data_IF_201496003585
#
_entry.id   IF_201496003585
#
_cell.length_a   1.000
_cell.length_b   1.000
_cell.length_c   1.000
_cell.angle_alpha   90.00
_cell.angle_beta   90.00
_cell.angle_gamma   90.00
#
_symmetry.space_group_name_H-M   'P 1'
#
loop_
_entity.id
_entity.type
_entity.pdbx_description
1 polymer ?
#
# COMPACT_ATOMS: atom_id res chain seq x y z
N UNK A 1 -19.74 14.48 5.04
CA UNK A 1 -19.35 13.83 3.88
C UNK A 1 -20.02 12.56 4.56
N UNK A 2 -21.49 12.23 4.01
CA UNK A 2 -22.15 10.83 3.87
C UNK A 2 -22.04 10.13 2.84
N UNK A 3 -21.60 9.17 3.49
CA UNK A 3 -21.87 7.62 1.82
C UNK A 3 -22.94 6.85 2.00
N UNK A 4 -23.80 7.00 1.25
CA UNK A 4 -25.09 6.63 0.83
C UNK A 4 -24.83 5.07 0.03
N UNK A 5 -24.87 4.02 0.62
CA UNK A 5 -25.27 2.84 -0.59
C UNK A 5 -27.11 2.83 -1.49
N UNK A 6 -26.97 3.12 -2.45
CA UNK A 6 -28.27 3.08 -3.06
C UNK A 6 -28.45 4.45 -3.59
N UNK A 7 -29.02 4.35 -4.52
CA UNK A 7 -29.35 6.00 -5.44
C UNK A 7 -30.04 7.60 -4.36
N UNK A 8 -29.46 7.57 -3.40
CA UNK A 8 -29.85 8.83 -2.72
C UNK A 8 -29.66 9.98 -3.40
N UNK A 9 -30.12 10.87 -3.87
CA UNK A 9 -29.90 11.86 -4.47
C UNK A 9 -29.96 13.61 -3.63
N UNK A 10 -29.11 13.31 -2.26
CA UNK A 10 -28.66 14.41 -1.06
C UNK A 10 -27.20 14.93 -1.29
N UNK A 11 -27.35 16.50 -1.25
CA UNK A 11 -26.34 17.15 -1.61
C UNK A 11 -25.22 16.96 -0.44
N UNK A 12 -23.59 16.98 -0.96
CA UNK A 12 -22.46 16.84 -0.48
C UNK A 12 -22.34 15.06 -0.23
N UNK A 13 -23.36 14.30 -0.93
CA UNK A 13 -22.90 12.70 -0.54
C UNK A 13 -21.94 12.23 -1.51
N UNK A 14 -21.32 11.05 -1.37
CA UNK A 14 -20.65 10.35 -2.40
C UNK A 14 -21.57 9.26 -2.49
N UNK A 15 -21.83 9.29 -3.81
CA UNK A 15 -22.56 7.66 -4.02
C UNK A 15 -21.55 6.86 -4.60
N UNK A 16 -21.99 5.67 -4.43
CA UNK A 16 -20.72 4.62 -5.09
C UNK A 16 -21.71 2.99 -5.65
N UNK A 17 -21.30 2.87 -6.65
CA UNK A 17 -22.05 1.74 -7.62
C UNK A 17 -21.01 1.11 -8.07
N UNK A 18 -21.24 -0.16 -8.36
CA UNK A 18 -20.76 -1.29 -9.90
C UNK A 18 -21.15 -1.35 -10.88
N UNK A 19 -20.37 -1.13 -12.01
CA UNK A 19 -21.18 -0.82 -13.48
C UNK A 19 -20.40 -1.74 -14.63
N UNK A 20 -21.02 -1.60 -15.37
CA UNK A 20 -20.18 -2.86 -16.55
C UNK A 20 -19.50 -2.22 -16.91
N UNK A 21 -17.89 -2.14 -16.50
CA UNK A 21 -16.60 -1.86 -16.74
C UNK A 21 -15.76 -2.83 -16.52
N UNK A 22 -14.51 -2.83 -16.65
CA UNK A 22 -13.63 -3.43 -16.92
C UNK A 22 -12.96 -3.78 -15.42
N UNK A 23 -12.29 -4.89 -14.41
CA UNK A 23 -12.77 -5.06 -13.13
C UNK A 23 -11.83 -3.90 -12.46
N UNK A 24 -10.55 -3.15 -13.08
CA UNK A 24 -10.02 -2.13 -12.47
C UNK A 24 -10.37 -0.80 -12.79
N UNK A 25 -11.13 -1.09 -14.10
CA UNK A 25 -11.34 0.33 -14.53
C UNK A 25 -12.46 1.50 -13.59
N UNK A 26 -12.44 2.74 -13.50
CA UNK A 26 -13.77 3.42 -12.53
C UNK A 26 -14.40 4.86 -13.60
N UNK A 27 -15.08 5.54 -13.24
CA UNK A 27 -15.85 6.69 -13.37
C UNK A 27 -15.92 7.41 -12.39
N UNK A 28 -15.56 8.63 -11.92
CA UNK A 28 -15.21 9.50 -11.04
C UNK A 28 -16.08 10.54 -11.36
N UNK A 29 -16.94 11.44 -11.23
CA UNK A 29 -17.96 12.43 -11.60
C UNK A 29 -18.07 13.77 -9.99
N UNK A 30 -17.30 14.63 -10.33
CA UNK A 30 -17.14 15.42 -8.63
C UNK A 30 -17.94 16.77 -9.73
N UNK A 31 -19.14 16.56 -9.14
CA UNK A 31 -20.26 17.91 -9.08
C UNK A 31 -20.41 18.70 -8.59
N UNK A 32 -21.28 19.93 -8.29
CA UNK A 32 -21.37 20.65 -7.41
C UNK A 32 -22.15 20.18 -6.46
N UNK A 33 -22.66 19.28 -6.15
CA UNK A 33 -23.68 18.76 -5.16
C UNK A 33 -23.56 17.35 -4.59
N UNK A 34 -22.83 16.78 -5.59
CA UNK A 34 -22.35 15.09 -5.19
C UNK A 34 -21.16 15.18 -5.87
N UNK A 35 -20.73 13.44 -5.18
CA UNK A 35 -19.48 12.88 -5.94
C UNK A 35 -20.31 11.57 -6.32
N UNK A 36 -20.06 11.01 -7.41
CA UNK A 36 -20.79 9.53 -8.39
C UNK A 36 -19.17 9.15 -8.99
N UNK A 37 -19.53 7.98 -7.73
CA UNK A 37 -18.12 7.10 -8.26
C UNK A 37 -18.94 5.35 -8.25
N UNK A 38 -18.06 5.16 -10.11
CA UNK A 38 -18.70 3.81 -10.35
C UNK A 38 -17.52 3.27 -10.52
N UNK A 39 -17.44 2.03 -10.04
CA UNK A 39 -16.50 0.80 -10.44
C UNK A 39 -16.69 -0.34 -10.94
N UNK A 40 -15.82 -0.95 -11.78
CA UNK A 40 -15.94 -2.67 -12.85
C UNK A 40 -16.09 -3.44 -11.18
N UNK A 41 -15.04 -3.20 -10.48
CA UNK A 41 -15.68 -4.33 -9.47
C UNK A 41 -14.80 -3.45 -8.04
N UNK A 42 -14.71 -3.75 -6.74
CA UNK A 42 -14.45 -3.17 -5.77
C UNK A 42 -13.08 -2.58 -5.78
N UNK A 43 -11.95 -3.36 -6.34
CA UNK A 43 -10.91 -2.77 -6.68
C UNK A 43 -10.83 -1.32 -7.69
N UNK A 44 -11.77 -1.35 -8.98
CA UNK A 44 -12.09 -0.61 -9.23
C UNK A 44 -12.27 0.84 -8.65
N UNK A 45 -13.56 0.53 -7.69
CA UNK A 45 -13.72 1.54 -6.75
C UNK A 45 -12.47 2.13 -5.84
N UNK A 46 -11.73 1.19 -5.55
CA UNK A 46 -10.60 1.22 -4.59
C UNK A 46 -9.81 2.39 -5.42
N UNK A 47 -9.21 1.81 -6.36
CA UNK A 47 -8.41 3.12 -7.43
C UNK A 47 -9.37 4.41 -7.17
N UNK A 48 -10.30 4.61 -7.66
CA UNK A 48 -11.38 5.31 -7.72
C UNK A 48 -11.23 6.73 -6.46
N UNK A 49 -11.30 5.84 -5.48
CA UNK A 49 -11.10 6.34 -3.86
C UNK A 49 -9.68 6.86 -4.08
N UNK A 50 -8.74 6.41 -4.39
CA UNK A 50 -7.05 6.99 -4.50
C UNK A 50 -7.23 7.98 -5.43
N UNK A 51 -8.00 8.44 -6.48
CA UNK A 51 -7.89 9.44 -7.57
C UNK A 51 -8.90 10.47 -6.43
N UNK A 52 -9.64 10.37 -5.85
CA UNK A 52 -10.40 11.14 -5.50
C UNK A 52 -9.40 12.07 -3.91
N UNK A 53 -8.60 10.93 -3.06
CA UNK A 53 -7.42 11.10 -2.28
C UNK A 53 -6.31 12.25 -2.58
N UNK A 54 -5.85 12.01 -3.95
CA UNK A 54 -5.22 12.53 -4.61
C UNK A 54 -5.55 14.14 -5.60
N UNK A 55 -6.87 14.54 -4.94
CA UNK A 55 -7.58 15.71 -5.71
C UNK A 55 -7.20 16.51 -4.05
N UNK A 56 -7.37 15.87 -3.34
CA UNK A 56 -7.45 16.81 -1.59
C UNK A 56 -6.97 17.28 -1.66
N UNK A 57 -6.56 18.56 -0.89
CA UNK A 57 -5.85 19.78 -0.26
C UNK A 57 -4.69 18.90 0.42
N UNK A 58 -3.58 19.49 0.67
CA UNK A 58 -2.14 18.86 1.19
C UNK A 58 -2.86 18.78 2.60
N UNK A 59 -3.55 19.84 3.63
CA UNK A 59 -3.93 19.86 4.28
C UNK A 59 -4.84 19.03 4.99
N UNK A 60 -5.85 18.84 4.06
CA UNK A 60 -6.59 17.22 4.44
C UNK A 60 -5.76 16.11 4.55
N UNK A 61 -5.13 16.01 3.57
CA UNK A 61 -4.37 14.47 3.62
C UNK A 61 -3.57 14.71 5.48
N UNK A 62 -2.71 15.75 5.65
CA UNK A 62 -2.69 15.71 7.00
C UNK A 62 -3.72 15.94 7.76
N UNK A 63 -4.61 15.51 7.35
CA UNK A 63 -5.43 15.48 9.07
C UNK A 63 -6.28 16.61 9.71
N UNK A 64 -5.80 17.91 8.49
CA UNK A 64 -6.00 19.31 9.18
C UNK A 64 -7.61 19.28 9.60
N UNK A 65 -8.45 19.92 9.95
CA UNK A 65 -9.91 19.82 10.12
C UNK A 65 -10.09 21.43 9.51
N UNK A 66 -10.94 21.05 8.45
CA UNK A 66 -11.38 22.23 7.36
C UNK A 66 -13.16 21.66 7.59
N UNK A 67 -13.24 23.00 7.38
CA UNK A 67 -14.77 23.03 7.08
C UNK A 67 -15.87 22.54 5.84
N UNK A 68 -15.23 23.09 5.01
CA UNK A 68 -15.22 22.80 3.88
C UNK A 68 -14.18 22.60 3.10
N UNK A 69 -13.90 21.45 1.84
CA UNK A 69 -12.70 21.39 0.82
C UNK A 69 -13.18 21.25 -0.60
N UNK A 70 -12.74 22.19 -1.39
CA UNK A 70 -13.28 22.33 -2.52
C UNK A 70 -12.65 21.38 -3.62
N UNK A 71 -13.69 21.16 -4.25
CA UNK A 71 -13.14 20.02 -5.38
C UNK A 71 -13.35 20.44 -6.60
N UNK A 72 -12.32 20.27 -7.50
CA UNK A 72 -12.93 20.65 -8.99
C UNK A 72 -13.91 20.04 -9.45
N UNK A 73 -14.53 20.55 -10.20
CA UNK A 73 -16.26 19.87 -11.19
C UNK A 73 -14.98 19.37 -12.16
N UNK A 74 -15.48 17.66 -12.00
CA UNK A 74 -14.73 16.81 -12.95
C UNK A 74 -15.22 15.72 -13.45
N UNK A 75 -15.28 15.11 -14.53
CA UNK A 75 -15.45 13.81 -14.71
C UNK A 75 -14.23 12.73 -14.99
N UNK A 76 -14.01 11.62 -14.47
CA UNK A 76 -12.40 11.10 -14.29
C UNK A 76 -13.08 9.75 -14.95
N UNK A 77 -12.33 9.47 -16.11
CA UNK A 77 -12.72 8.04 -16.77
C UNK A 77 -11.20 7.27 -16.38
N UNK A 78 -10.95 6.02 -15.76
CA UNK A 78 -9.70 5.44 -15.98
C UNK A 78 -9.40 4.23 -15.66
N UNK A 79 -8.38 3.75 -16.18
CA UNK A 79 -8.62 2.20 -16.58
C UNK A 79 -6.80 1.56 -16.70
N UNK A 80 -6.40 0.91 -16.18
CA UNK A 80 -4.77 0.51 -15.72
C UNK A 80 -4.30 -0.36 -17.32
N UNK A 81 -3.71 0.48 -18.11
CA UNK A 81 -2.96 -0.31 -19.29
C UNK A 81 -2.06 -1.72 -19.32
N UNK A 82 -1.56 -1.55 -18.15
CA UNK A 82 -0.42 -2.84 -17.48
C UNK A 82 -1.29 -3.40 -16.51
N UNK A 83 -1.82 -4.78 -16.41
CA UNK A 83 -2.24 -5.76 -15.55
C UNK A 83 -1.38 -5.72 -14.66
N UNK A 84 -0.16 -5.86 -14.64
CA UNK A 84 1.13 -6.37 -13.99
C UNK A 84 1.57 -5.10 -13.53
N UNK A 85 1.26 -4.50 -12.26
CA UNK A 85 1.85 -3.13 -11.68
C UNK A 85 2.88 -3.09 -10.40
N UNK A 86 4.15 -4.03 -10.34
CA UNK A 86 4.67 -4.30 -9.05
C UNK A 86 5.76 -3.19 -8.68
N UNK A 87 5.89 -3.60 -7.45
CA UNK A 87 7.20 -3.10 -6.87
C UNK A 87 8.24 -4.28 -5.79
N UNK A 88 9.17 -4.22 -5.95
CA UNK A 88 10.26 -5.51 -4.96
C UNK A 88 10.59 -4.45 -3.99
N UNK A 89 10.58 -4.98 -2.59
CA UNK A 89 11.06 -5.03 -1.53
C UNK A 89 12.34 -6.13 -1.02
N UNK A 90 13.04 -5.66 -1.25
CA UNK A 90 14.47 -6.27 -0.62
C UNK A 90 14.43 -6.09 0.90
N UNK A 91 13.97 -7.58 2.00
CA UNK A 91 14.13 -7.11 3.30
C UNK A 91 15.32 -7.97 3.51
N UNK A 92 15.50 -9.18 2.71
CA UNK A 92 16.65 -9.69 3.44
C UNK A 92 18.29 -9.21 3.44
N UNK A 93 18.57 -7.81 2.08
CA UNK A 93 19.38 -7.19 2.65
C UNK A 93 19.70 -6.23 3.50
N UNK A 94 18.53 -5.58 4.02
CA UNK A 94 18.31 -4.95 4.92
C UNK A 94 16.46 -4.91 5.46
N UNK A 95 16.87 -5.46 7.14
CA UNK A 95 15.66 -5.54 7.22
C UNK A 95 14.41 -4.37 7.60
N UNK A 96 13.18 -4.70 7.09
CA UNK A 96 12.34 -3.49 7.36
C UNK A 96 11.42 -4.08 8.55
N UNK A 97 10.61 -3.86 9.58
CA UNK A 97 9.79 -3.80 10.38
C UNK A 97 8.32 -4.13 9.82
N UNK A 98 7.36 -5.04 10.50
CA UNK A 98 5.64 -4.75 9.59
C UNK A 98 5.50 -3.88 9.42
N UNK A 99 5.37 -2.86 10.29
CA UNK A 99 4.92 -1.56 10.18
C UNK A 99 5.34 -0.66 9.10
N UNK A 100 7.06 -0.60 8.62
CA UNK A 100 7.13 -0.26 7.32
C UNK A 100 7.07 -0.73 6.01
N UNK A 101 6.84 -2.41 6.01
CA UNK A 101 5.90 -3.09 4.97
C UNK A 101 4.60 -2.88 4.84
N UNK A 102 3.91 -2.50 5.70
CA UNK A 102 2.42 -1.72 5.41
C UNK A 102 2.43 -0.23 5.08
N UNK A 103 3.81 0.61 5.36
CA UNK A 103 3.43 1.81 4.63
C UNK A 103 4.13 1.78 3.35
N UNK A 104 4.94 0.71 3.21
CA UNK A 104 5.24 0.59 1.47
C UNK A 104 4.39 0.00 0.49
N UNK A 105 3.29 -0.58 1.45
CA UNK A 105 1.78 -0.92 0.97
C UNK A 105 0.45 -0.03 0.69
N UNK A 106 0.62 0.55 1.66
CA UNK A 106 -0.07 2.20 1.75
C UNK A 106 0.60 3.05 0.50
N UNK A 107 1.82 3.05 0.30
CA UNK A 107 2.10 3.81 -0.66
C UNK A 107 1.70 3.26 -2.31
N UNK A 108 2.25 1.91 -2.42
CA UNK A 108 1.96 1.01 -3.62
C UNK A 108 0.15 1.43 -3.71
N UNK A 109 -0.55 1.09 -2.73
CA UNK A 109 -2.45 1.40 -2.88
C UNK A 109 -2.42 2.80 -3.14
N UNK A 110 -1.95 3.66 -3.01
CA UNK A 110 -1.76 5.33 -3.47
C UNK A 110 -1.60 5.32 -4.75
N UNK A 111 -0.68 4.78 -5.20
CA UNK A 111 -0.28 4.49 -6.43
C UNK A 111 -0.67 3.54 -7.66
N UNK A 112 -1.54 3.01 -6.77
CA UNK A 112 -2.29 1.76 -7.75
C UNK A 112 -1.79 0.71 -7.94
N UNK A 113 -0.66 0.44 -7.37
CA UNK A 113 0.24 -0.72 -7.71
C UNK A 113 -0.54 -1.81 -7.50
N UNK A 114 -0.75 -3.36 -7.61
CA UNK A 114 -1.25 -4.29 -7.60
C UNK A 114 -0.50 -5.49 -7.13
N UNK A 115 0.61 -5.54 -7.43
CA UNK A 115 1.90 -6.86 -6.98
C UNK A 115 2.77 -6.15 -6.49
N UNK A 116 3.27 -6.49 -5.01
CA UNK A 116 4.52 -6.82 -3.73
C UNK A 116 5.39 -7.91 -4.42
N UNK A 117 6.42 -7.90 -4.87
CA UNK A 117 7.15 -9.29 -4.45
C UNK A 117 7.92 -8.71 -3.27
N UNK A 118 7.77 -9.60 -2.05
CA UNK A 118 8.48 -9.39 -0.68
C UNK A 118 9.78 -10.33 -0.84
N UNK A 119 10.76 -9.68 -1.16
CA UNK A 119 12.06 -10.64 -1.14
C UNK A 119 12.77 -10.75 0.30
N UNK A 120 12.39 -12.18 0.52
CA UNK A 120 12.26 -12.32 2.50
C UNK A 120 13.59 -13.20 2.28
N UNK A 121 14.04 -14.26 1.61
CA UNK A 121 15.22 -14.94 1.68
C UNK A 121 16.65 -14.47 1.17
N UNK A 122 17.61 -14.07 1.83
CA UNK A 122 19.08 -13.93 1.18
C UNK A 122 19.88 -14.47 1.95
N UNK A 123 21.21 -14.66 1.37
CA UNK A 123 22.63 -14.57 2.17
C UNK A 123 22.75 -13.94 2.95
N UNK A 124 21.85 -12.37 2.50
CA UNK A 124 22.79 -11.60 4.42
C UNK A 124 21.50 -11.70 5.14
N UNK A 125 20.45 -12.14 4.70
CA UNK A 125 19.67 -12.27 6.20
C UNK A 125 18.41 -13.21 5.36
N UNK A 126 17.53 -14.10 6.42
CA UNK A 126 16.87 -14.99 6.59
C UNK A 126 15.73 -14.44 7.11
N UNK A 127 14.69 -14.10 6.65
CA UNK A 127 13.22 -12.91 7.06
C UNK A 127 11.87 -13.86 7.49
N UNK A 128 11.52 -14.95 7.43
CA UNK A 128 10.75 -15.40 7.65
C UNK A 128 10.68 -16.92 8.11
N UNK A 129 9.89 -17.10 9.26
CA UNK A 129 9.59 -18.06 10.17
C UNK A 129 9.58 -19.08 9.63
N UNK A 130 9.90 -20.62 9.93
CA UNK A 130 9.86 -21.92 9.66
C UNK A 130 10.80 -22.81 10.83
N UNK A 131 9.03 -22.80 11.46
CA UNK A 131 9.18 -23.56 12.90
C UNK A 131 9.87 -25.25 12.43
N UNK A 132 9.84 -25.72 11.65
CA UNK A 132 11.02 -26.98 11.39
C UNK A 132 12.64 -26.46 11.25
N UNK A 133 12.65 -25.02 11.05
CA UNK A 133 14.22 -25.14 11.28
C UNK A 133 14.49 -23.46 11.93
N UNK A 134 14.34 -23.82 12.85
CA UNK A 134 14.61 -22.74 13.96
C UNK A 134 15.88 -21.83 13.67
N UNK A 135 16.85 -22.40 13.29
CA UNK A 135 18.10 -22.05 13.21
C UNK A 135 18.32 -20.88 11.96
N UNK A 136 17.06 -20.65 11.15
CA UNK A 136 17.26 -19.79 9.76
C UNK A 136 16.91 -18.68 10.16
N UNK A 137 15.96 -18.27 11.65
CA UNK A 137 15.68 -17.10 12.24
C UNK A 137 16.31 -16.97 13.37
N UNK A 138 17.05 -18.10 14.44
CA UNK A 138 17.52 -17.70 15.29
C UNK A 138 19.09 -17.23 15.27
N UNK A 139 19.67 -17.81 13.80
CA UNK A 139 21.10 -17.18 13.49
C UNK A 139 21.10 -17.16 12.42
N UNK A 140 20.28 -16.97 11.10
CA UNK A 140 20.37 -16.24 9.76
C UNK A 140 19.70 -15.13 9.58
N UNK A 141 18.91 -14.58 10.40
CA UNK A 141 18.46 -13.21 10.63
C UNK A 141 19.21 -12.23 11.28
N UNK A 142 20.36 -12.42 11.93
CA UNK A 142 21.24 -11.46 12.60
C UNK A 142 22.40 -11.27 12.08
N UNK A 143 23.04 -10.17 11.90
CA UNK A 143 24.46 -10.16 11.42
C UNK A 143 24.60 -8.83 12.04
N UNK A 144 26.68 -9.29 12.35
CA UNK A 144 26.90 -7.54 12.65
C UNK A 144 27.07 -6.51 11.99
N UNK A 145 26.54 -6.47 11.05
CA UNK A 145 27.37 -5.23 9.79
C UNK A 145 25.76 -4.98 8.78
N UNK A 146 25.92 -4.14 9.00
CA UNK A 146 24.52 -3.46 7.70
C UNK A 146 24.81 -2.76 6.11
N UNK A 147 24.86 -3.24 5.34
CA UNK A 147 24.82 -3.13 3.79
C UNK A 147 24.90 -1.05 3.83
N UNK A 148 24.07 -0.81 4.51
CA UNK A 148 23.61 0.79 4.51
C UNK A 148 24.41 1.95 4.91
N UNK A 149 25.31 1.02 6.23
CA UNK A 149 26.48 1.76 6.59
C UNK A 149 27.83 1.54 6.26
N UNK A 150 28.65 2.25 5.38
CA UNK A 150 29.43 2.55 4.94
C UNK A 150 31.00 3.16 5.32
N UNK A 151 31.94 2.98 6.16
CA UNK A 151 32.90 3.95 6.74
C UNK A 151 33.79 4.42 5.38
N UNK A 152 34.56 5.42 5.68
CA UNK A 152 35.00 6.51 5.15
C UNK A 152 35.81 6.09 3.85
N UNK A 153 36.42 4.34 3.86
CA UNK A 153 37.29 4.01 3.15
C UNK A 153 36.07 2.95 2.06
N UNK A 154 34.39 3.02 2.41
CA UNK A 154 33.97 2.37 1.28
C UNK A 154 33.54 1.05 2.02
N UNK A 155 33.92 0.78 2.94
CA UNK A 155 33.64 -1.35 3.34
C UNK A 155 32.81 -0.68 4.42
N UNK A 156 31.55 -2.04 4.41
CA UNK A 156 30.66 -2.23 5.35
C UNK A 156 31.30 -2.04 6.79
N UNK A 157 30.65 -1.12 7.64
CA UNK A 157 30.89 -0.29 8.67
C UNK A 157 30.35 -1.37 9.55
N UNK A 158 30.71 -1.77 10.75
CA UNK A 158 29.99 -2.81 11.63
C UNK A 158 29.37 -2.40 12.48
N UNK A 159 27.85 -2.55 12.80
CA UNK A 159 27.27 -2.14 13.50
C UNK A 159 27.52 -2.15 14.96
N UNK A 160 27.16 -0.79 15.74
CA UNK A 160 27.06 -1.36 17.32
C UNK A 160 26.95 -2.61 18.10
N UNK A 161 25.39 -3.12 17.79
CA UNK A 161 24.61 -3.95 18.04
C UNK A 161 24.33 -5.10 16.48
N UNK A 162 23.95 -6.46 16.82
CA UNK A 162 23.53 -7.38 15.65
C UNK A 162 22.23 -6.21 15.07
N UNK A 163 22.35 -6.14 13.57
CA UNK A 163 21.11 -5.93 12.86
C UNK A 163 20.77 -7.09 12.46
N UNK A 164 19.20 -7.40 12.36
CA UNK A 164 18.43 -7.76 11.81
C UNK A 164 17.13 -7.77 12.00
N UNK A 165 16.54 -9.37 11.92
CA UNK A 165 15.17 -9.36 12.45
C UNK A 165 14.09 -10.46 10.90
N UNK A 166 13.09 -10.64 11.50
CA UNK A 166 12.14 -12.03 11.13
C UNK A 166 10.89 -11.84 11.42
N UNK A 167 9.95 -12.04 10.09
CA UNK A 167 8.24 -12.26 10.32
C UNK A 167 8.11 -13.17 10.51
N UNK A 168 7.32 -13.59 11.86
CA UNK A 168 6.73 -14.31 12.62
C UNK A 168 5.71 -14.95 11.59
N UNK A 169 5.48 -16.07 11.44
CA UNK A 169 3.79 -16.70 10.55
C UNK A 169 2.79 -15.77 10.87
N UNK A 170 2.61 -15.52 12.00
CA UNK A 170 1.38 -14.39 12.20
C UNK A 170 1.23 -12.96 11.38
N UNK A 171 2.97 -12.15 11.87
CA UNK A 171 3.28 -10.97 10.97
C UNK A 171 2.64 -11.33 9.85
N UNK A 172 3.22 -12.24 9.04
CA UNK A 172 3.01 -12.63 7.53
C UNK A 172 1.68 -12.69 7.21
N UNK A 173 0.80 -13.59 7.88
CA UNK A 173 -0.13 -13.59 7.27
C UNK A 173 -1.45 -12.01 7.59
N UNK A 174 -0.71 -11.70 8.86
CA UNK A 174 -1.33 -10.19 9.09
C UNK A 174 -1.47 -9.05 7.41
N UNK A 175 0.55 -8.87 6.95
CA UNK A 175 0.72 -8.52 6.08
C UNK A 175 0.01 -8.97 4.85
N UNK A 176 -0.18 -10.13 4.67
CA UNK A 176 -0.96 -10.50 3.16
C UNK A 176 -2.20 -9.92 3.11
N UNK A 177 -2.86 -9.95 4.48
CA UNK A 177 -4.26 -9.81 4.67
C UNK A 177 -3.98 -8.40 4.36
N UNK A 178 -3.34 -7.12 4.79
CA UNK A 178 -3.30 -6.11 4.80
C UNK A 178 -3.12 -5.71 3.31
N UNK A 179 -2.21 -6.02 2.97
CA UNK A 179 -2.25 -5.87 1.32
C UNK A 179 -3.92 -6.48 0.16
N UNK A 180 -4.47 -7.75 0.92
CA UNK A 180 -5.35 -7.96 -0.27
C UNK A 180 -6.24 -7.15 -0.21
N UNK A 181 -6.65 -6.62 1.32
CA UNK A 181 -7.48 -5.06 1.70
C UNK A 181 -7.76 -3.93 0.90
N UNK A 182 -6.09 -3.82 0.30
CA UNK A 182 -5.83 -2.86 -0.90
C UNK A 182 -5.75 -3.08 -2.11
N UNK A 183 -6.31 -4.27 -2.59
CA UNK A 183 -6.38 -5.13 -3.89
C UNK A 183 -4.76 -5.00 -4.23
N UNK A 184 -3.50 -5.60 -3.57
CA UNK A 184 -2.66 -5.82 -3.59
C UNK A 184 -1.96 -7.24 -3.13
N UNK A 185 -1.84 -8.28 -4.15
CA UNK A 185 -1.51 -9.33 -4.15
C UNK A 185 0.35 -9.65 -3.59
N UNK A 186 0.66 -10.38 -2.80
CA UNK A 186 1.47 -10.16 -2.70
C UNK A 186 2.51 -12.28 -3.01
#
# INVERSE_FOLDING_TARGET
LAVVRGGGQESGTICVALGDLPAEAYVLSVRSDRIDLTGGSPAGVFYGFQTLRQMLPESALRGEKARAIDLPVVEIRDEPRIGYRALLLDVGRHFFGPEEVKSVIDLMAMHKLNRLQWHLTEDQGWRIEIRKYPELTRRGAWRDRSDLRLAEDGRPEKDPQPYGGYYTRQQVREIVRYAADRFIEI
#
